data_IF_076570671331
#
_entry.id   IF_076570671331
#
_cell.length_a   1.000
_cell.length_b   1.000
_cell.length_c   1.000
_cell.angle_alpha   90.00
_cell.angle_beta   90.00
_cell.angle_gamma   90.00
#
_symmetry.space_group_name_H-M   'P 1'
#
loop_
_entity.id
_entity.type
_entity.pdbx_description
1 polymer ?
#
# COMPACT_ATOMS: atom_id res chain seq x y z
N UNK A 1 -35.91 57.42 -39.37
CA UNK A 1 -34.51 56.43 -39.92
C UNK A 1 -33.22 56.03 -39.66
N UNK A 2 -32.41 57.31 -38.77
CA UNK A 2 -31.43 57.25 -38.54
C UNK A 2 -31.25 56.43 -36.81
N UNK A 3 -31.96 56.21 -36.61
CA UNK A 3 -32.29 55.38 -34.73
C UNK A 3 -32.20 54.71 -34.75
N UNK A 4 -32.56 53.30 -35.49
CA UNK A 4 -32.62 52.43 -35.81
C UNK A 4 -31.37 51.67 -36.22
N UNK A 5 -30.02 52.30 -37.08
CA UNK A 5 -28.76 52.09 -37.21
C UNK A 5 -27.78 51.98 -36.37
N UNK A 6 -27.75 52.71 -35.29
CA UNK A 6 -27.14 53.04 -34.09
C UNK A 6 -27.43 51.78 -33.09
N UNK A 7 -28.45 51.08 -32.98
CA UNK A 7 -29.24 49.77 -32.37
C UNK A 7 -28.59 48.74 -33.23
N UNK A 8 -28.33 48.54 -34.53
CA UNK A 8 -28.02 47.16 -35.19
C UNK A 8 -26.26 47.25 -34.63
N UNK A 9 -26.06 48.23 -34.87
CA UNK A 9 -24.06 48.17 -34.50
C UNK A 9 -23.84 48.03 -33.23
N UNK A 10 -24.87 48.29 -32.81
CA UNK A 10 -24.40 47.95 -31.04
C UNK A 10 -24.61 46.55 -30.65
N UNK A 11 -25.53 46.05 -31.57
CA UNK A 11 -26.05 44.71 -31.57
C UNK A 11 -25.16 44.10 -32.21
N UNK A 12 -23.91 44.18 -32.96
CA UNK A 12 -23.05 43.58 -33.84
C UNK A 12 -21.96 43.90 -32.90
N UNK A 13 -21.17 44.54 -32.12
CA UNK A 13 -20.25 44.63 -31.30
C UNK A 13 -20.61 43.20 -30.05
N UNK A 14 -21.34 43.05 -29.91
CA UNK A 14 -21.83 42.53 -28.39
C UNK A 14 -21.48 40.91 -28.47
N UNK A 15 -21.07 40.23 -29.64
CA UNK A 15 -21.28 38.92 -30.04
C UNK A 15 -19.90 38.52 -30.29
N UNK A 16 -18.39 38.87 -29.56
CA UNK A 16 -17.66 38.60 -29.88
C UNK A 16 -17.50 38.30 -28.56
N UNK A 17 -17.93 37.28 -27.47
CA UNK A 17 -17.16 36.57 -26.82
C UNK A 17 -16.27 35.54 -27.11
N UNK A 18 -15.04 35.94 -27.54
CA UNK A 18 -14.26 35.46 -27.59
C UNK A 18 -14.05 34.28 -26.52
N UNK A 19 -14.73 33.04 -27.28
CA UNK A 19 -14.24 32.25 -25.83
C UNK A 19 -12.72 32.18 -26.19
N UNK A 20 -12.01 32.89 -25.25
CA UNK A 20 -10.55 32.36 -25.30
C UNK A 20 -9.93 30.77 -25.13
N UNK A 21 -9.45 30.56 -26.17
CA UNK A 21 -9.13 29.12 -26.65
C UNK A 21 -8.70 28.79 -25.84
N UNK A 22 -9.17 28.21 -24.65
CA UNK A 22 -8.31 27.79 -23.93
C UNK A 22 -7.79 25.84 -24.00
N UNK A 23 -6.65 25.83 -23.41
CA UNK A 23 -5.60 24.39 -23.64
C UNK A 23 -6.89 23.39 -23.65
N UNK A 24 -7.36 22.78 -24.88
CA UNK A 24 -7.74 21.92 -25.35
C UNK A 24 -8.00 20.20 -24.42
N UNK A 25 -6.59 20.28 -23.76
CA UNK A 25 -6.57 19.44 -22.66
C UNK A 25 -7.29 19.20 -21.32
N UNK A 26 -8.23 20.51 -21.56
CA UNK A 26 -8.64 20.91 -20.24
C UNK A 26 -9.84 19.89 -20.13
N UNK A 27 -10.32 19.25 -21.12
CA UNK A 27 -11.52 18.61 -20.90
C UNK A 27 -11.28 16.86 -20.79
N UNK A 28 -9.85 16.72 -20.92
CA UNK A 28 -9.00 15.93 -20.67
C UNK A 28 -9.47 14.48 -21.69
N UNK A 29 -9.40 14.85 -23.14
CA UNK A 29 -9.71 14.08 -24.32
C UNK A 29 -9.03 12.90 -24.14
N UNK A 30 -7.85 12.55 -23.91
CA UNK A 30 -7.05 10.80 -24.58
C UNK A 30 -7.80 10.41 -23.37
N UNK A 31 -8.22 8.94 -23.68
CA UNK A 31 -8.49 7.95 -22.80
C UNK A 31 -7.35 7.37 -22.54
N UNK A 32 -8.00 6.14 -21.77
CA UNK A 32 -7.11 4.68 -21.66
C UNK A 32 -5.01 4.67 -21.66
N UNK A 33 -4.59 6.07 -20.52
CA UNK A 33 -3.69 6.51 -20.64
C UNK A 33 -2.87 7.15 -21.46
N UNK A 34 -3.55 7.82 -22.86
CA UNK A 34 -3.10 8.62 -23.78
C UNK A 34 -2.92 9.98 -23.14
N UNK A 35 -1.96 10.09 -23.65
CA UNK A 35 -1.13 11.85 -23.44
C UNK A 35 -1.20 12.76 -24.27
N UNK A 36 -2.21 13.55 -23.33
CA UNK A 36 -2.58 15.11 -24.42
C UNK A 36 -1.31 15.81 -24.62
N UNK A 37 -0.82 16.49 -26.06
CA UNK A 37 -0.36 17.40 -25.97
C UNK A 37 -0.83 18.35 -26.89
N UNK A 38 -1.07 19.61 -26.17
CA UNK A 38 -1.74 20.81 -27.07
C UNK A 38 -0.89 21.15 -27.95
N UNK A 39 -1.51 21.24 -29.80
CA UNK A 39 -0.78 21.65 -30.84
C UNK A 39 -1.52 22.80 -31.21
N UNK A 40 -1.91 23.74 -30.57
CA UNK A 40 -2.31 24.98 -30.50
C UNK A 40 -3.68 25.87 -29.82
N UNK A 41 -4.08 26.50 -29.93
CA UNK A 41 -5.31 27.13 -29.27
C UNK A 41 -6.66 26.17 -29.47
N UNK A 42 -6.72 25.57 -30.60
CA UNK A 42 -8.09 24.66 -30.31
C UNK A 42 -7.77 23.50 -30.91
N UNK A 43 -6.54 22.98 -30.94
CA UNK A 43 -6.47 21.50 -31.65
C UNK A 43 -5.62 20.92 -30.71
N UNK A 44 -5.84 19.47 -30.48
CA UNK A 44 -4.85 18.38 -29.36
C UNK A 44 -4.50 17.42 -30.16
N UNK A 45 -3.42 17.27 -29.88
CA UNK A 45 -2.96 15.31 -30.03
C UNK A 45 -2.78 14.96 -28.76
N UNK A 46 -3.51 13.15 -29.12
CA UNK A 46 -3.27 12.06 -28.34
C UNK A 46 -2.27 11.03 -28.51
N UNK A 47 -1.03 11.24 -27.78
CA UNK A 47 -0.38 10.40 -27.59
C UNK A 47 -0.35 8.74 -27.42
N UNK A 48 -1.36 8.12 -28.18
CA UNK A 48 -1.66 6.13 -28.16
C UNK A 48 -0.62 5.57 -27.56
N UNK A 49 0.67 5.78 -28.56
CA UNK A 49 1.81 4.79 -27.65
C UNK A 49 1.51 3.74 -27.14
N UNK A 50 1.76 2.83 -27.27
CA UNK A 50 2.03 1.44 -25.84
C UNK A 50 0.11 1.25 -25.27
N UNK A 51 -0.28 1.94 -25.59
CA UNK A 51 -2.26 2.03 -24.75
C UNK A 51 -2.60 0.73 -25.14
N UNK A 52 -2.18 0.41 -26.42
CA UNK A 52 -3.21 -0.67 -26.79
C UNK A 52 -4.64 -0.32 -27.63
N UNK A 53 -4.41 0.99 -27.56
CA UNK A 53 -5.66 2.07 -28.84
C UNK A 53 -5.21 2.96 -29.24
N UNK A 54 -6.04 3.11 -30.25
CA UNK A 54 -5.63 4.00 -31.60
C UNK A 54 -7.39 4.86 -31.50
N UNK A 55 -6.84 6.08 -32.87
CA UNK A 55 -7.46 7.38 -33.05
C UNK A 55 -7.76 8.04 -31.94
N UNK A 56 -7.83 9.13 -32.63
CA UNK A 56 -7.84 10.79 -32.08
C UNK A 56 -8.08 11.14 -30.65
N UNK A 57 -8.70 9.93 -29.87
CA UNK A 57 -8.76 10.00 -28.53
C UNK A 57 -8.31 8.74 -27.99
N UNK A 58 -7.91 7.98 -28.52
CA UNK A 58 -7.20 6.60 -28.01
C UNK A 58 -8.49 6.00 -27.57
N UNK A 59 -9.44 6.02 -28.01
CA UNK A 59 -10.75 5.10 -27.87
C UNK A 59 -10.57 3.67 -28.17
N UNK A 60 -9.96 3.19 -29.86
CA UNK A 60 -10.62 2.12 -30.40
C UNK A 60 -9.87 1.36 -30.10
N UNK A 61 -9.61 -0.07 -29.70
CA UNK A 61 -9.03 -1.19 -29.36
C UNK A 61 -8.26 -1.56 -30.37
N UNK A 62 -7.22 -2.20 -30.54
CA UNK A 62 -6.45 -3.16 -31.09
C UNK A 62 -7.32 -4.46 -30.91
N UNK A 63 -6.81 -5.64 -32.32
CA UNK A 63 -7.76 -6.69 -31.80
C UNK A 63 -7.25 -7.67 -30.45
N UNK A 64 -5.94 -8.09 -30.27
CA UNK A 64 -5.43 -8.32 -29.07
C UNK A 64 -5.86 -7.81 -27.91
N UNK A 65 -5.95 -6.07 -27.44
CA UNK A 65 -6.16 -5.44 -26.16
C UNK A 65 -8.15 -5.26 -26.19
N UNK A 66 -8.98 -5.67 -27.24
CA UNK A 66 -10.50 -5.79 -27.13
C UNK A 66 -10.43 -7.54 -27.02
N UNK A 67 -9.49 -8.26 -27.31
CA UNK A 67 -9.79 -9.56 -26.76
C UNK A 67 -9.71 -9.40 -24.71
N UNK A 68 -8.33 -9.17 -24.86
CA UNK A 68 -7.72 -8.78 -23.03
C UNK A 68 -9.11 -7.95 -22.44
N UNK A 69 -9.87 -6.92 -22.82
CA UNK A 69 -10.33 -5.86 -22.03
C UNK A 69 -12.13 -6.49 -21.99
N UNK A 70 -12.16 -7.02 -22.81
CA UNK A 70 -13.72 -8.09 -23.30
C UNK A 70 -13.74 -9.38 -22.10
N UNK A 71 -12.64 -10.22 -21.76
CA UNK A 71 -12.29 -11.36 -21.05
C UNK A 71 -11.86 -11.05 -19.71
N UNK A 72 -11.62 -9.37 -19.58
CA UNK A 72 -11.36 -9.05 -18.14
C UNK A 72 -12.10 -8.95 -16.96
N UNK A 73 -12.44 -9.49 -15.89
CA UNK A 73 -13.33 -9.52 -15.19
C UNK A 73 -13.40 -8.34 -14.44
N UNK A 74 -14.57 -7.66 -13.71
CA UNK A 74 -14.59 -6.31 -12.90
C UNK A 74 -13.63 -6.69 -11.56
N UNK A 75 -13.44 -5.32 -11.02
CA UNK A 75 -12.98 -5.82 -9.96
C UNK A 75 -13.22 -6.08 -8.51
N UNK A 76 -14.84 -6.03 -9.08
CA UNK A 76 -15.75 -6.88 -7.70
C UNK A 76 -15.92 -8.58 -7.94
N UNK A 77 -15.90 -8.90 -9.17
CA UNK A 77 -16.07 -10.41 -9.33
C UNK A 77 -14.94 -10.73 -9.13
N UNK A 78 -13.26 -10.49 -9.33
CA UNK A 78 -12.41 -10.99 -9.05
C UNK A 78 -12.38 -10.73 -7.29
N UNK A 79 -12.56 -9.63 -6.61
CA UNK A 79 -12.92 -9.87 -5.25
C UNK A 79 -13.67 -10.53 -4.41
N UNK A 80 -14.35 -10.86 -5.30
CA UNK A 80 -15.42 -11.89 -4.29
C UNK A 80 -15.17 -13.49 -4.80
N UNK A 81 -14.06 -13.69 -6.17
CA UNK A 81 -13.58 -14.92 -6.39
C UNK A 81 -12.47 -14.94 -4.91
N UNK A 82 -11.67 -13.76 -4.74
CA UNK A 82 -10.75 -14.07 -3.77
C UNK A 82 -11.52 -14.32 -2.14
N UNK A 83 -12.21 -14.04 -2.10
CA UNK A 83 -13.10 -13.68 -0.80
C UNK A 83 -13.84 -14.83 -0.23
N UNK A 84 -14.71 -15.39 -1.14
CA UNK A 84 -15.91 -16.26 -0.79
C UNK A 84 -15.57 -18.00 -0.44
N UNK A 85 -14.53 -18.24 -1.84
CA UNK A 85 -14.39 -19.97 -1.84
C UNK A 85 -12.90 -20.31 -1.10
N UNK A 86 -13.14 -20.26 0.53
CA UNK A 86 -11.60 -20.47 1.12
C UNK A 86 -11.92 -22.02 0.94
N UNK A 87 -12.48 -23.17 1.01
CA UNK A 87 -12.03 -23.98 0.55
C UNK A 87 -11.18 -24.64 -0.61
N UNK A 88 -11.37 -23.97 -1.50
CA UNK A 88 -10.55 -23.82 -3.11
C UNK A 88 -9.27 -23.28 -2.85
N UNK A 89 -9.21 -22.00 -2.02
CA UNK A 89 -7.99 -21.37 -1.72
C UNK A 89 -7.21 -21.86 -0.84
N UNK A 90 -8.38 -22.81 0.11
CA UNK A 90 -6.82 -24.02 0.92
C UNK A 90 -5.63 -24.77 0.02
N UNK A 91 -6.53 -25.52 -1.00
CA UNK A 91 -6.15 -26.49 -1.70
C UNK A 91 -4.93 -25.48 -2.63
N UNK A 92 -5.30 -24.60 -3.12
CA UNK A 92 -4.61 -23.41 -3.86
C UNK A 92 -3.58 -23.11 -3.25
N UNK A 93 -3.20 -22.70 -2.14
CA UNK A 93 -2.34 -22.34 -1.12
C UNK A 93 -1.40 -23.20 -0.51
N UNK A 94 -1.96 -25.07 -0.69
CA UNK A 94 -1.24 -26.00 -0.42
C UNK A 94 -0.19 -26.33 -1.53
N UNK A 95 -0.58 -25.47 -2.98
CA UNK A 95 -0.01 -26.21 -3.87
C UNK A 95 1.43 -24.80 -4.17
N UNK A 96 2.12 -25.08 -3.96
CA UNK A 96 3.40 -23.89 -3.93
C UNK A 96 3.67 -23.32 -5.65
N UNK A 97 3.15 -24.10 -6.56
CA UNK A 97 3.17 -23.07 -8.01
C UNK A 97 2.45 -22.58 -8.54
N UNK A 98 0.60 -22.99 -7.67
CA UNK A 98 -0.18 -22.55 -8.36
C UNK A 98 -0.22 -21.27 -7.36
N UNK A 99 -0.02 -20.87 -6.17
CA UNK A 99 -0.07 -20.14 -5.43
C UNK A 99 0.98 -19.07 -5.75
N UNK A 100 2.18 -19.32 -5.77
CA UNK A 100 2.97 -18.06 -6.88
C UNK A 100 2.98 -17.92 -7.74
N UNK A 101 2.44 -18.66 -8.76
CA UNK A 101 2.21 -17.87 -9.66
C UNK A 101 0.94 -16.99 -10.25
N UNK A 102 -0.12 -17.27 -9.01
CA UNK A 102 -1.31 -16.16 -8.37
C UNK A 102 -0.70 -14.90 -8.15
N UNK A 103 0.15 -15.24 -7.25
CA UNK A 103 0.80 -13.97 -6.19
C UNK A 103 1.60 -13.42 -7.31
N UNK A 104 2.85 -13.60 -8.33
CA UNK A 104 3.35 -13.11 -9.45
C UNK A 104 2.47 -12.66 -10.34
N UNK A 105 1.32 -13.08 -10.45
CA UNK A 105 0.47 -12.24 -11.98
C UNK A 105 -0.31 -11.40 -11.10
N UNK A 106 -0.75 -11.62 -9.93
CA UNK A 106 -1.02 -9.88 -8.89
C UNK A 106 0.20 -8.82 -9.29
N UNK A 107 1.43 -9.18 -8.82
CA UNK A 107 2.72 -8.58 -8.33
C UNK A 107 2.65 -7.73 -9.80
N UNK A 108 2.74 -8.69 -10.67
CA UNK A 108 2.93 -7.85 -12.38
C UNK A 108 1.50 -7.18 -12.74
N UNK A 109 0.47 -7.85 -12.77
CA UNK A 109 -0.62 -6.63 -12.84
C UNK A 109 -0.96 -5.30 -12.52
N UNK A 110 -0.62 -5.49 -11.13
CA UNK A 110 -0.26 -4.43 -10.10
C UNK A 110 0.45 -3.45 -10.49
N UNK A 111 1.91 -3.60 -10.61
CA UNK A 111 2.80 -2.94 -10.91
C UNK A 111 3.28 -2.48 -12.31
N UNK A 112 2.55 -2.61 -13.18
CA UNK A 112 2.30 -2.57 -14.76
C UNK A 112 1.23 -0.75 -14.60
N UNK A 113 1.02 -0.91 -13.72
CA UNK A 113 -0.21 -0.22 -13.36
C UNK A 113 0.82 1.49 -12.99
N UNK A 114 2.00 1.49 -12.54
CA UNK A 114 2.11 2.21 -12.27
C UNK A 114 3.77 2.92 -13.21
N UNK A 115 3.87 4.19 -13.07
CA UNK A 115 4.75 4.40 -14.42
C UNK A 115 6.38 4.34 -13.52
N UNK A 116 7.16 3.77 -14.25
CA UNK A 116 8.57 3.52 -13.86
C UNK A 116 9.59 3.72 -15.40
N UNK A 117 10.27 4.64 -15.84
CA UNK A 117 10.63 5.76 -14.65
C UNK A 117 9.33 6.46 -14.34
N UNK A 118 9.52 7.93 -13.29
CA UNK A 118 8.47 8.37 -12.80
C UNK A 118 8.15 9.72 -14.14
N UNK A 119 7.20 10.51 -14.27
CA UNK A 119 6.62 10.98 -15.01
C UNK A 119 6.40 12.35 -14.50
N UNK A 120 5.34 12.64 -13.94
CA UNK A 120 4.94 14.21 -13.94
C UNK A 120 5.48 14.58 -12.45
N UNK A 121 4.87 15.42 -12.47
CA UNK A 121 5.31 15.98 -11.05
C UNK A 121 3.90 17.30 -10.42
N UNK A 122 4.43 18.13 -9.53
CA UNK A 122 3.20 19.08 -9.39
C UNK A 122 3.58 20.63 -10.12
N UNK A 123 4.55 20.94 -10.98
CA UNK A 123 5.05 22.27 -11.70
C UNK A 123 5.38 21.16 -13.39
N UNK A 124 5.87 20.60 -13.60
CA UNK A 124 5.49 19.56 -15.20
C UNK A 124 4.77 18.61 -14.93
N UNK A 125 3.82 19.37 -15.82
CA UNK A 125 2.62 18.05 -16.86
C UNK A 125 3.48 17.44 -17.98
N UNK A 126 4.62 17.59 -18.22
CA UNK A 126 5.34 16.87 -19.57
C UNK A 126 6.13 16.58 -18.75
N UNK A 127 6.64 15.24 -19.59
CA UNK A 127 7.75 14.52 -18.83
C UNK A 127 9.32 15.08 -19.47
N UNK A 128 10.10 15.62 -18.39
CA UNK A 128 10.89 16.20 -18.75
C UNK A 128 12.33 15.70 -17.20
N UNK A 129 13.52 16.53 -17.87
CA UNK A 129 14.44 15.53 -16.85
C UNK A 129 14.51 16.17 -15.54
N UNK A 130 14.48 17.53 -15.39
CA UNK A 130 13.72 17.85 -13.98
C UNK A 130 12.96 16.59 -13.03
N UNK A 131 11.59 16.82 -13.53
CA UNK A 131 10.78 15.92 -13.06
C UNK A 131 11.53 14.54 -12.77
N UNK A 132 12.25 14.06 -13.90
CA UNK A 132 12.94 12.74 -13.63
C UNK A 132 13.83 13.20 -12.30
N UNK A 133 15.07 13.75 -12.56
CA UNK A 133 15.84 13.52 -11.60
C UNK A 133 15.83 14.52 -10.27
N UNK A 134 14.83 15.57 -9.89
CA UNK A 134 14.54 16.28 -8.76
C UNK A 134 13.89 15.17 -7.49
N UNK A 135 14.33 14.37 -6.76
CA UNK A 135 13.90 13.28 -6.15
C UNK A 135 13.31 14.25 -4.68
N UNK A 136 13.35 15.59 -4.79
CA UNK A 136 12.30 16.53 -3.85
C UNK A 136 10.79 16.34 -4.40
N UNK A 137 10.84 15.86 -5.58
CA UNK A 137 9.45 16.48 -5.58
C UNK A 137 8.92 14.64 -5.34
N UNK A 138 7.03 14.88 -5.14
CA UNK A 138 6.20 13.99 -5.30
C UNK A 138 5.95 13.01 -6.96
N UNK A 139 6.50 12.47 -7.68
CA UNK A 139 5.77 11.60 -9.00
C UNK A 139 4.39 11.99 -8.80
N UNK A 140 3.60 12.12 -9.67
CA UNK A 140 2.04 12.19 -10.45
C UNK A 140 1.88 11.32 -11.29
N UNK A 141 0.96 10.15 -11.46
CA UNK A 141 0.37 9.18 -12.09
C UNK A 141 -0.14 10.28 -13.12
N UNK A 142 -1.12 10.94 -13.24
CA UNK A 142 -1.63 11.72 -13.64
C UNK A 142 -1.00 13.46 -13.94
N UNK A 143 -0.98 14.28 -14.96
CA UNK A 143 -0.20 15.16 -15.09
C UNK A 143 -1.51 16.59 -14.14
N UNK A 144 -0.82 17.34 -13.63
CA UNK A 144 -1.50 18.75 -13.12
C UNK A 144 -2.54 19.06 -14.33
N UNK A 145 -3.44 19.51 -14.25
CA UNK A 145 -4.51 20.60 -15.02
C UNK A 145 -3.82 21.93 -14.93
N UNK A 146 -3.87 22.26 -16.36
CA UNK A 146 -3.63 23.73 -17.10
C UNK A 146 -4.16 24.85 -16.04
N UNK A 147 -3.39 25.43 -15.84
CA UNK A 147 -3.96 26.61 -15.28
C UNK A 147 -4.54 27.67 -15.61
N UNK A 148 -5.13 27.70 -17.14
CA UNK A 148 -5.76 28.33 -17.87
C UNK A 148 -7.12 27.63 -17.83
N UNK A 149 -7.14 25.92 -17.21
CA UNK A 149 -8.71 25.99 -17.56
C UNK A 149 -9.81 26.90 -16.97
N UNK A 150 -10.79 26.46 -17.21
CA UNK A 150 -12.23 27.35 -17.11
C UNK A 150 -12.85 27.09 -15.49
N UNK A 151 -13.04 25.46 -15.36
CA UNK A 151 -13.20 25.41 -13.63
C UNK A 151 -11.66 24.73 -13.25
N UNK A 152 -11.59 24.56 -11.79
CA UNK A 152 -11.00 23.82 -11.42
C UNK A 152 -10.28 22.38 -11.53
N UNK A 153 -11.72 21.71 -12.55
CA UNK A 153 -11.54 20.57 -12.65
C UNK A 153 -11.55 20.36 -14.20
N UNK A 154 -11.38 21.34 -14.50
CA UNK A 154 -11.10 21.32 -16.24
C UNK A 154 -12.34 21.67 -16.72
N UNK A 155 -12.79 21.28 -17.59
CA UNK A 155 -14.30 22.07 -18.76
C UNK A 155 -15.49 22.12 -17.33
N UNK A 156 -15.46 20.96 -16.51
CA UNK A 156 -17.12 20.70 -16.30
C UNK A 156 -16.79 21.11 -14.42
N UNK A 157 -17.88 21.32 -13.88
CA UNK A 157 -18.60 21.70 -12.77
C UNK A 157 -18.31 23.13 -12.40
N UNK A 158 -18.40 23.62 -11.43
CA UNK A 158 -18.51 25.29 -10.64
C UNK A 158 -17.35 25.90 -10.54
N UNK A 159 -16.98 27.27 -10.85
CA UNK A 159 -16.19 27.85 -11.19
C UNK A 159 -15.21 27.79 -9.54
N UNK A 160 -15.62 27.71 -8.91
CA UNK A 160 -15.17 27.39 -7.59
C UNK A 160 -15.93 26.21 -7.31
N UNK A 161 -14.92 25.62 -6.29
CA UNK A 161 -14.68 24.23 -5.42
C UNK A 161 -15.79 24.55 -3.94
N UNK A 162 -16.17 23.45 -3.81
CA UNK A 162 -16.74 23.74 -2.55
C UNK A 162 -16.17 23.63 -1.22
N UNK A 163 -16.22 24.71 -0.61
CA UNK A 163 -15.60 24.72 0.65
C UNK A 163 -14.89 23.53 1.31
N UNK A 164 -13.73 23.23 1.68
CA UNK A 164 -13.29 21.77 1.91
C UNK A 164 -13.39 21.57 3.63
N UNK A 165 -14.02 22.87 4.45
CA UNK A 165 -14.59 22.82 5.73
C UNK A 165 -16.15 22.47 6.12
N UNK A 166 -16.51 22.95 4.98
CA UNK A 166 -18.31 22.21 5.14
C UNK A 166 -18.18 21.14 4.33
N UNK A 167 -17.37 20.75 3.57
CA UNK A 167 -17.51 19.18 3.48
C UNK A 167 -17.13 18.37 4.06
N UNK A 168 -15.92 18.56 4.92
CA UNK A 168 -15.70 18.14 6.23
C UNK A 168 -16.59 17.62 7.43
N UNK A 169 -17.49 18.47 7.76
CA UNK A 169 -18.79 18.75 8.25
C UNK A 169 -19.86 18.07 8.22
N UNK A 170 -20.31 18.21 6.81
CA UNK A 170 -20.85 17.46 6.16
C UNK A 170 -20.76 15.65 6.12
N UNK A 171 -20.52 15.58 5.83
CA UNK A 171 -19.14 14.19 4.98
C UNK A 171 -18.54 13.36 5.66
N UNK A 172 -17.50 14.20 6.48
CA UNK A 172 -16.67 13.52 6.86
C UNK A 172 -16.36 13.06 8.45
N UNK A 173 -17.05 14.03 9.13
CA UNK A 173 -16.73 14.08 10.55
C UNK A 173 -18.14 13.22 10.99
N UNK A 174 -17.43 11.82 11.89
CA UNK A 174 -17.52 10.94 12.56
C UNK A 174 -18.73 11.84 13.51
N UNK A 175 -20.14 10.98 13.51
CA UNK A 175 -21.15 11.11 14.34
C UNK A 175 -21.02 10.12 15.56
N UNK A 176 -20.98 8.87 14.96
CA UNK A 176 -21.11 7.51 15.74
C UNK A 176 -19.33 7.00 15.29
N UNK A 177 -18.73 5.62 16.46
CA UNK A 177 -17.98 5.34 15.87
C UNK A 177 -18.36 3.70 15.19
N UNK A 178 -17.81 3.76 13.85
CA UNK A 178 -18.26 2.60 13.37
C UNK A 178 -17.08 2.08 13.44
N UNK A 179 -17.05 0.44 14.12
CA UNK A 179 -15.52 -0.47 13.46
C UNK A 179 -15.69 -1.20 12.68
N UNK A 180 -14.21 -1.20 12.23
CA UNK A 180 -14.42 -1.79 11.09
C UNK A 180 -14.84 -3.47 10.99
N UNK A 181 -15.15 -3.75 9.98
CA UNK A 181 -15.92 -5.11 9.70
C UNK A 181 -15.17 -5.79 9.91
N UNK A 182 -13.45 -5.81 9.17
CA UNK A 182 -12.62 -6.83 9.22
C UNK A 182 -11.87 -6.94 10.23
N UNK A 183 -12.08 -6.43 11.46
CA UNK A 183 -11.59 -6.55 12.94
C UNK A 183 -10.11 -5.88 13.07
N UNK A 184 -9.91 -4.89 12.53
CA UNK A 184 -8.80 -4.28 12.06
C UNK A 184 -8.42 -3.82 13.81
N UNK A 185 -6.95 -3.87 14.78
CA UNK A 185 -7.07 -3.40 15.82
C UNK A 185 -6.14 -2.27 15.33
N UNK A 186 -5.78 -1.29 16.93
CA UNK A 186 -5.04 -0.26 17.24
C UNK A 186 -3.91 -0.45 16.84
N UNK A 187 -3.56 -1.64 16.83
CA UNK A 187 -1.74 -2.19 16.27
C UNK A 187 -1.39 -1.90 15.16
N UNK A 188 -2.67 -2.50 14.49
CA UNK A 188 -2.68 -2.04 12.91
C UNK A 188 -2.50 -0.58 12.32
N UNK A 189 -3.77 -0.50 13.18
CA UNK A 189 -3.49 1.52 12.91
C UNK A 189 -2.26 2.35 13.20
N UNK A 190 -1.54 1.81 14.10
CA UNK A 190 0.29 2.66 14.47
C UNK A 190 0.97 1.77 13.67
N UNK A 191 0.57 0.76 12.95
CA UNK A 191 1.78 0.11 12.21
C UNK A 191 2.03 0.55 11.08
N UNK A 192 0.44 0.47 10.41
CA UNK A 192 0.02 1.59 8.99
C UNK A 192 0.56 2.67 9.19
N UNK A 193 0.39 3.97 10.48
CA UNK A 193 1.24 5.19 10.63
C UNK A 193 3.00 4.89 10.61
N UNK A 194 3.36 4.23 11.60
CA UNK A 194 4.84 4.18 11.39
C UNK A 194 5.36 3.69 10.90
N UNK A 195 4.96 2.89 9.80
CA UNK A 195 5.41 2.04 7.83
C UNK A 195 5.21 3.61 7.18
N UNK A 196 3.96 4.22 6.92
CA UNK A 196 4.10 5.11 5.75
C UNK A 196 4.36 6.09 5.81
N UNK A 197 5.14 6.99 7.36
CA UNK A 197 5.77 8.06 7.60
C UNK A 197 7.33 7.88 7.73
N UNK A 198 7.72 6.37 6.98
CA UNK A 198 9.24 6.33 6.32
C UNK A 198 9.75 7.26 5.24
N UNK A 199 8.32 7.36 3.98
CA UNK A 199 7.86 8.14 2.80
C UNK A 199 7.39 9.53 2.76
N UNK A 200 6.39 9.39 3.32
CA UNK A 200 5.51 10.51 3.42
C UNK A 200 5.86 11.22 4.46
N UNK A 201 7.01 11.95 4.05
CA UNK A 201 7.53 13.55 4.87
C UNK A 201 7.39 14.80 4.12
N UNK A 202 6.07 15.35 3.74
CA UNK A 202 6.04 16.78 3.16
C UNK A 202 6.93 17.09 3.48
N UNK A 203 8.01 18.55 2.85
CA UNK A 203 8.23 19.28 3.25
C UNK A 203 7.56 20.80 3.29
N UNK A 204 6.75 21.14 4.53
CA UNK A 204 6.23 22.30 4.72
C UNK A 204 7.08 23.52 4.48
N UNK A 205 8.38 23.32 4.15
CA UNK A 205 8.90 25.00 3.89
C UNK A 205 8.60 25.25 2.12
N UNK A 206 9.00 23.93 1.77
CA UNK A 206 9.18 24.23 0.18
C UNK A 206 7.88 24.40 -0.46
N UNK A 207 6.74 23.71 0.34
CA UNK A 207 5.30 23.27 0.30
C UNK A 207 4.96 21.74 -0.08
N UNK A 208 3.72 21.83 -0.04
CA UNK A 208 2.74 20.07 -0.55
C UNK A 208 3.27 19.19 -1.36
N UNK A 209 4.03 19.69 -2.42
CA UNK A 209 4.34 18.81 -3.56
C UNK A 209 6.11 18.33 -3.37
N UNK A 210 6.79 19.01 -2.41
CA UNK A 210 7.80 18.60 -1.84
C UNK A 210 8.05 17.04 -0.50
N UNK A 211 9.00 16.39 -0.68
CA UNK A 211 9.18 15.19 0.24
C UNK A 211 10.72 15.91 1.03
N UNK A 212 10.68 15.33 1.77
CA UNK A 212 11.79 15.31 2.99
C UNK A 212 12.52 13.62 2.74
N UNK A 213 11.59 13.04 2.43
CA UNK A 213 12.19 11.27 2.21
C UNK A 213 12.51 11.24 0.81
N UNK A 214 13.89 11.53 0.45
CA UNK A 214 14.20 11.14 -0.98
C UNK A 214 15.12 9.45 -1.26
N UNK A 215 14.63 9.19 -0.82
CA UNK A 215 14.53 7.13 -0.29
C UNK A 215 13.46 7.11 -1.14
N UNK A 216 12.19 7.75 -1.17
CA UNK A 216 11.01 7.48 -1.98
C UNK A 216 10.41 5.49 -2.10
N UNK A 217 10.16 5.68 -0.62
CA UNK A 217 10.20 3.85 -0.46
C UNK A 217 10.47 3.55 1.09
N UNK A 218 10.58 1.95 1.29
CA UNK A 218 10.69 1.62 2.29
C UNK A 218 12.47 1.15 2.66
N UNK A 219 13.07 3.01 3.43
CA UNK A 219 14.08 2.89 3.35
C UNK A 219 14.32 2.38 5.01
N UNK A 220 14.96 1.53 5.94
CA UNK A 220 15.20 2.07 7.82
C UNK A 220 15.25 3.39 8.23
N UNK A 221 15.13 4.35 7.15
CA UNK A 221 15.48 5.89 7.93
C UNK A 221 14.44 6.36 8.30
N UNK A 222 13.84 5.92 9.31
CA UNK A 222 12.73 6.57 10.38
C UNK A 222 13.62 7.51 11.36
N UNK A 223 14.06 8.47 11.08
CA UNK A 223 14.78 9.95 11.38
C UNK A 223 15.82 9.41 11.77
N UNK A 224 16.76 10.20 11.42
CA UNK A 224 17.83 10.62 12.20
C UNK A 224 17.43 12.01 12.42
N UNK A 225 16.73 11.99 13.28
CA UNK A 225 16.68 12.93 14.37
C UNK A 225 15.80 12.85 15.56
N UNK A 226 17.29 13.05 16.53
CA UNK A 226 17.49 12.49 17.75
C UNK A 226 15.85 13.15 18.67
N UNK A 227 15.45 12.02 18.89
CA UNK A 227 14.11 11.91 20.31
C UNK A 227 14.79 11.03 21.06
N UNK A 228 15.97 11.27 22.08
CA UNK A 228 15.76 10.16 23.07
C UNK A 228 14.56 9.69 23.81
N UNK A 229 14.36 8.74 23.93
CA UNK A 229 13.41 7.79 25.03
C UNK A 229 12.33 7.82 24.77
N UNK A 230 11.54 7.04 23.43
CA UNK A 230 10.51 6.57 22.96
C UNK A 230 10.69 5.04 22.41
N UNK A 231 10.44 4.03 22.70
CA UNK A 231 10.17 2.74 22.81
C UNK A 231 9.93 2.18 21.39
N UNK A 232 11.14 1.77 20.60
CA UNK A 232 11.41 1.76 19.09
C UNK A 232 11.16 -0.17 18.88
N UNK A 233 10.34 0.18 17.93
CA UNK A 233 9.71 -1.38 16.59
C UNK A 233 10.48 -2.42 17.21
N UNK A 234 11.90 -2.12 17.09
CA UNK A 234 12.75 -3.00 17.18
C UNK A 234 12.74 -4.25 18.14
N UNK A 235 12.22 -3.47 19.27
CA UNK A 235 11.91 -4.69 20.72
C UNK A 235 11.06 -5.61 19.87
N UNK A 236 9.90 -5.04 19.75
CA UNK A 236 8.27 -5.84 19.19
C UNK A 236 9.05 -6.88 18.20
N UNK A 237 9.71 -6.60 17.29
CA UNK A 237 10.29 -7.75 16.03
C UNK A 237 10.76 -9.24 16.84
N UNK A 238 11.50 -8.55 18.29
CA UNK A 238 12.62 -9.18 19.10
C UNK A 238 11.39 -10.09 19.57
N UNK A 239 10.25 -9.43 20.27
CA UNK A 239 9.15 -10.41 21.23
C UNK A 239 8.32 -11.43 20.53
N UNK A 240 7.79 -10.81 19.10
CA UNK A 240 7.32 -12.02 17.78
C UNK A 240 8.31 -12.94 17.62
N UNK A 241 9.35 -12.65 17.35
CA UNK A 241 10.54 -13.98 17.05
C UNK A 241 10.10 -14.50 18.17
N UNK A 242 10.79 -14.36 19.15
CA UNK A 242 10.41 -15.20 20.62
C UNK A 242 9.51 -16.07 20.80
N UNK A 243 8.52 -15.67 20.48
CA UNK A 243 6.94 -16.26 20.40
C UNK A 243 6.89 -17.13 19.62
N UNK A 244 7.37 -16.85 18.24
CA UNK A 244 7.84 -18.25 17.22
C UNK A 244 8.57 -19.49 17.89
N UNK A 245 9.33 -19.34 18.85
CA UNK A 245 10.28 -19.94 19.33
C UNK A 245 9.61 -20.89 20.29
N UNK A 246 8.98 -19.75 21.44
CA UNK A 246 8.19 -20.54 22.45
C UNK A 246 7.05 -21.27 22.34
N UNK A 247 5.88 -20.90 21.27
CA UNK A 247 4.98 -21.80 20.78
C UNK A 247 5.21 -22.85 20.13
N UNK A 248 6.51 -22.71 19.72
CA UNK A 248 7.29 -24.28 18.89
C UNK A 248 7.39 -25.48 20.40
N UNK A 249 8.35 -24.46 21.31
CA UNK A 249 8.75 -25.37 22.64
C UNK A 249 7.84 -25.81 22.79
N UNK A 250 6.44 -25.21 23.23
CA UNK A 250 5.49 -25.61 23.82
C UNK A 250 4.48 -26.70 23.73
N UNK A 251 4.08 -26.66 22.34
CA UNK A 251 3.50 -27.62 21.03
C UNK A 251 4.93 -28.82 21.43
N UNK A 252 6.28 -28.93 21.25
CA UNK A 252 6.56 -30.12 21.42
C UNK A 252 7.13 -30.28 22.31
N UNK A 253 6.75 -29.89 23.84
CA UNK A 253 6.97 -29.82 25.07
C UNK A 253 5.23 -30.82 25.74
N UNK A 254 3.89 -30.19 25.26
CA UNK A 254 2.83 -31.16 25.26
C UNK A 254 3.31 -32.17 24.29
N UNK A 255 3.69 -32.79 23.23
CA UNK A 255 3.99 -33.87 22.49
C UNK A 255 4.47 -34.88 23.59
N UNK A 256 6.15 -34.26 23.88
CA UNK A 256 6.54 -35.25 24.91
C UNK A 256 6.04 -35.51 26.05
N UNK A 257 4.86 -34.50 26.96
CA UNK A 257 4.38 -35.37 27.65
C UNK A 257 3.54 -36.64 27.76
N UNK A 258 2.58 -36.39 26.16
CA UNK A 258 1.93 -37.55 25.56
C UNK A 258 2.63 -39.22 25.27
N UNK A 259 4.17 -38.94 25.03
CA UNK A 259 5.13 -40.17 25.49
C UNK A 259 5.53 -40.58 25.99
N UNK A 260 5.60 -39.91 27.18
CA UNK A 260 6.11 -40.31 28.82
C UNK A 260 5.01 -41.31 29.34
N UNK A 261 3.65 -41.64 28.94
CA UNK A 261 2.74 -42.54 28.95
C UNK A 261 3.00 -43.94 28.28
N UNK A 262 3.99 -43.88 27.26
CA UNK A 262 4.50 -45.42 26.88
C UNK A 262 5.07 -45.84 27.33
N UNK A 263 5.07 -46.90 27.95
CA UNK A 263 6.22 -48.06 28.90
C UNK A 263 6.95 -48.70 27.36
N UNK A 264 8.36 -48.74 28.15
CA UNK A 264 9.48 -49.43 27.62
C UNK A 264 9.54 -49.87 25.74
N UNK A 265 9.96 -49.31 25.58
CA UNK A 265 11.33 -49.83 24.00
C UNK A 265 11.73 -49.10 23.84
N UNK A 266 13.62 -49.52 23.66
CA UNK A 266 14.47 -48.69 23.86
C UNK A 266 14.69 -48.54 22.45
N UNK A 267 14.33 -49.13 21.33
CA UNK A 267 14.55 -48.66 19.84
C UNK A 267 13.82 -48.06 19.15
N UNK A 268 12.68 -47.86 19.97
CA UNK A 268 11.16 -46.83 19.13
C UNK A 268 12.23 -45.32 19.67
N UNK A 269 12.42 -44.63 20.78
CA UNK A 269 13.64 -43.69 21.86
C UNK A 269 14.61 -43.58 20.41
N UNK A 270 15.24 -44.45 19.85
CA UNK A 270 16.32 -44.11 19.12
C UNK A 270 16.05 -43.86 17.92
N UNK A 271 15.31 -44.10 17.19
CA UNK A 271 14.74 -43.93 15.18
C UNK A 271 13.71 -42.57 15.76
N UNK A 272 12.84 -42.71 16.96
CA UNK A 272 12.35 -41.09 17.11
C UNK A 272 13.58 -39.58 17.54
N UNK A 273 14.54 -40.37 17.93
CA UNK A 273 15.24 -38.62 17.85
C UNK A 273 16.31 -38.52 16.59
N UNK A 274 16.13 -39.56 15.55
CA UNK A 274 16.80 -39.42 14.06
C UNK A 274 15.74 -38.69 13.79
N UNK A 275 14.59 -38.59 13.26
CA UNK A 275 13.47 -37.84 12.87
C UNK A 275 13.22 -36.37 13.27
N UNK A 276 13.66 -36.52 14.82
CA UNK A 276 13.59 -34.82 15.21
C UNK A 276 14.48 -34.14 15.01
N UNK A 277 16.00 -34.74 14.69
CA UNK A 277 17.13 -33.94 14.08
C UNK A 277 17.23 -33.44 13.04
N UNK A 278 15.64 -34.24 11.94
CA UNK A 278 15.80 -33.62 10.86
C UNK A 278 14.86 -32.38 10.78
N UNK A 279 14.29 -32.64 11.57
CA UNK A 279 13.02 -31.42 11.72
C UNK A 279 13.40 -30.33 12.02
N UNK A 280 14.26 -29.94 12.93
CA UNK A 280 15.29 -28.84 13.36
C UNK A 280 16.70 -28.35 12.86
N UNK A 281 16.54 -28.95 11.55
CA UNK A 281 17.69 -28.59 10.48
C UNK A 281 19.28 -28.39 11.40
N UNK A 282 19.32 -29.20 12.36
CA UNK A 282 20.60 -29.75 13.46
C UNK A 282 21.38 -30.66 12.68
N UNK A 283 22.65 -29.94 11.78
CA UNK A 283 23.75 -31.09 11.24
C UNK A 283 24.48 -31.90 12.37
N UNK A 284 24.61 -31.39 13.69
CA UNK A 284 25.65 -32.05 14.56
C UNK A 284 25.00 -32.40 15.65
N UNK A 285 25.49 -33.81 15.95
CA UNK A 285 24.61 -34.35 17.00
C UNK A 285 25.23 -33.74 18.98
N UNK A 286 26.69 -32.89 18.90
CA UNK A 286 26.96 -32.93 19.86
C UNK A 286 25.95 -31.45 20.00
N UNK A 287 25.90 -30.28 19.13
CA UNK A 287 25.29 -29.30 19.39
C UNK A 287 23.47 -29.58 19.94
N UNK A 288 23.13 -31.03 19.54
CA UNK A 288 21.61 -31.55 20.23
C UNK A 288 21.72 -31.61 21.44
N UNK A 289 22.97 -32.68 22.00
CA UNK A 289 23.01 -33.05 23.24
C UNK A 289 23.26 -31.60 24.44
N UNK A 290 24.25 -30.32 23.53
CA UNK A 290 24.27 -29.38 24.04
C UNK A 290 23.21 -28.15 24.40
N UNK A 291 22.33 -28.45 23.78
CA UNK A 291 20.89 -27.74 23.65
C UNK A 291 19.90 -28.34 24.69
N UNK A 292 20.01 -29.62 24.92
CA UNK A 292 19.07 -30.40 25.86
C UNK A 292 19.46 -30.59 27.09
N UNK A 293 21.03 -30.44 27.19
CA UNK A 293 21.58 -30.10 28.31
C UNK A 293 21.04 -28.90 28.48
N UNK A 294 21.35 -27.35 28.23
CA UNK A 294 20.63 -26.30 28.42
C UNK A 294 19.60 -26.20 28.76
N UNK A 295 18.35 -26.63 28.09
CA UNK A 295 17.39 -26.68 28.35
C UNK A 295 16.74 -27.67 29.73
N UNK A 296 17.56 -28.52 30.12
CA UNK A 296 17.26 -29.38 31.38
C UNK A 296 17.97 -28.25 32.71
N UNK A 297 19.02 -28.16 32.14
CA UNK A 297 19.87 -26.67 33.15
C UNK A 297 18.27 -25.87 33.97
N UNK A 298 17.81 -25.22 32.69
CA UNK A 298 17.29 -24.30 32.90
C UNK A 298 15.59 -24.90 33.59
N UNK A 299 15.02 -25.77 33.36
CA UNK A 299 14.20 -26.92 33.71
C UNK A 299 14.22 -26.73 35.48
N UNK A 300 15.48 -27.43 35.63
CA UNK A 300 15.63 -27.61 36.84
C UNK A 300 15.59 -26.27 37.84
N UNK A 301 16.82 -25.44 37.49
CA UNK A 301 16.63 -23.82 37.90
C UNK A 301 15.46 -23.36 38.27
N UNK A 302 13.99 -23.79 37.28
CA UNK A 302 13.06 -22.62 37.95
C UNK A 302 12.07 -23.58 38.97
N UNK A 303 12.32 -24.86 38.96
CA UNK A 303 11.66 -25.75 39.50
C UNK A 303 12.07 -25.60 41.18
N UNK A 304 13.28 -24.72 41.65
CA UNK A 304 13.92 -25.08 42.91
C UNK A 304 13.58 -23.41 43.08
N UNK A 305 12.56 -22.17 42.47
CA UNK A 305 12.66 -21.23 42.56
C UNK A 305 11.36 -20.81 43.80
N UNK A 306 10.26 -22.09 43.18
CA UNK A 306 8.58 -21.88 43.15
C UNK A 306 8.01 -22.28 44.53
N UNK A 307 9.25 -22.98 45.61
CA UNK A 307 9.08 -23.16 47.02
C UNK A 307 9.83 -22.52 48.32
N UNK A 308 9.32 -20.99 48.20
CA UNK A 308 9.36 -20.35 49.39
C UNK A 308 8.49 -19.01 49.13
N UNK A 309 7.68 -19.49 50.64
CA UNK A 309 6.43 -18.73 50.22
C UNK A 309 6.89 -17.27 50.87
N UNK A 310 7.02 -16.22 50.51
CA UNK A 310 7.24 -14.41 51.20
C UNK A 310 5.51 -14.16 51.33
N UNK A 311 4.95 -14.19 52.81
CA UNK A 311 3.96 -13.21 53.16
C UNK A 311 4.02 -11.81 53.08
N UNK A 312 2.91 -10.90 52.54
CA UNK A 312 2.76 -9.62 53.13
C UNK A 312 2.85 -8.38 52.24
N UNK A 313 1.75 -7.97 52.53
CA UNK A 313 0.88 -6.54 52.14
C UNK A 313 1.65 -5.76 51.64
N UNK A 314 0.98 -5.09 50.77
CA UNK A 314 0.75 -4.26 49.71
C UNK A 314 -0.47 -3.02 50.10
N UNK A 315 -0.48 -1.92 50.89
CA UNK A 315 -1.22 -1.17 51.22
C UNK A 315 -1.39 0.12 49.91
N UNK A 316 -2.74 0.53 49.96
CA UNK A 316 -3.48 1.23 49.93
C UNK A 316 -2.39 2.86 50.11
N UNK A 317 -2.47 3.47 49.58
CA UNK A 317 -2.53 5.08 49.34
C UNK A 317 -1.87 6.25 48.42
N UNK A 318 -2.50 7.19 47.77
CA UNK A 318 -2.12 8.11 47.36
C UNK A 318 -1.36 7.62 45.70
#
# INVERSE_FOLDING_TARGET
MIRSISALLFLSLGIIFVCEGGNPCCSQPCQNRGVCTAMGADDHECDCTRTGFYGHNCTQPKLFTWIKVSLKPTPNTVHYLLTHYKGLWNIINSISFLRDAIMKYVLTSRSHLIDSPPTFNTDYDYKSWEAYSNLSYYTRTLPPLPKDCPTPMGVVGKKELPDAEMLAKKLLIRRKFIPDPQGSSLMFAFFAQHFTHQFFKSDQKMGPAFTKAKGHGVSTNTGQHQHNNIFRPLDFFHILLHYSVIIKCITLFIFLINLHTIPHNDKAKTVFLEMFANVLEIKNRNTLLYTLSYVLHYLFFSSIYTQYPIMTKQKQFF
#
